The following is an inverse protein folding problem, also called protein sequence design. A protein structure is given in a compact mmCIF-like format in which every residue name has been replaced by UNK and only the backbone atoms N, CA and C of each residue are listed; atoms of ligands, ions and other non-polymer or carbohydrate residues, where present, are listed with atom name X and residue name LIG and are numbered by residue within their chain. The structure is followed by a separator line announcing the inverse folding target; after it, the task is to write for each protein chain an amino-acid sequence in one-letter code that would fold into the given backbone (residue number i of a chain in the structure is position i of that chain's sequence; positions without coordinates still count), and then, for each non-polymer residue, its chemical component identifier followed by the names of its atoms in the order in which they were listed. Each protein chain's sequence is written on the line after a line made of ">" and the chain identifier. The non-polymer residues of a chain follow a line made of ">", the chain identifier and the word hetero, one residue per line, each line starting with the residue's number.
data_IF_244338076006
#
_entry.id   IF_244338076006
#
_cell.length_a   1.000
_cell.length_b   1.000
_cell.length_c   1.000
_cell.angle_alpha   90.00
_cell.angle_beta   90.00
_cell.angle_gamma   90.00
#
_symmetry.space_group_name_H-M   'P 1'
#
loop_
_entity.id
_entity.type
_entity.pdbx_description
1 polymer ?
#
# COMPACT_ATOMS: atom_id res chain seq x y z
N UNK A 1 15.19 10.10 -7.75
CA UNK A 1 16.74 10.16 -7.86
C UNK A 1 17.46 10.76 -8.32
N UNK A 2 16.72 11.37 -9.64
CA UNK A 2 17.20 12.37 -10.99
C UNK A 2 16.97 13.59 -9.96
N UNK A 3 15.95 14.29 -9.51
CA UNK A 3 15.59 15.35 -9.05
C UNK A 3 16.55 15.62 -7.85
N UNK A 4 16.86 14.68 -7.05
CA UNK A 4 17.86 14.74 -5.90
C UNK A 4 19.30 15.06 -6.43
N UNK A 5 19.91 14.46 -7.50
CA UNK A 5 21.39 14.66 -8.07
C UNK A 5 20.85 16.25 -8.53
N UNK A 6 19.84 16.71 -9.11
CA UNK A 6 20.41 18.16 -9.63
C UNK A 6 20.15 18.96 -8.28
N UNK A 7 19.53 18.63 -7.15
CA UNK A 7 19.85 19.54 -5.75
C UNK A 7 21.17 19.10 -5.52
N UNK A 8 21.98 17.70 -5.20
CA UNK A 8 23.03 18.40 -4.65
C UNK A 8 24.17 18.51 -5.41
N UNK A 9 24.22 18.96 -7.13
CA UNK A 9 24.69 18.89 -8.17
C UNK A 9 24.54 20.72 -7.62
N UNK A 10 23.73 21.45 -7.91
CA UNK A 10 23.17 22.75 -6.62
C UNK A 10 24.24 22.94 -5.84
N UNK A 11 24.03 21.75 -4.66
CA UNK A 11 25.24 22.07 -3.72
C UNK A 11 26.41 21.88 -4.04
N UNK A 12 26.89 21.51 -4.84
CA UNK A 12 28.76 20.85 -5.13
C UNK A 12 28.80 22.79 -5.96
N UNK A 13 28.70 23.15 -6.66
CA UNK A 13 28.55 24.67 -6.96
C UNK A 13 28.36 25.51 -5.81
N UNK A 14 27.41 25.42 -5.24
CA UNK A 14 27.44 26.31 -3.96
C UNK A 14 28.73 26.22 -2.70
N UNK A 15 29.21 24.83 -2.88
CA UNK A 15 30.16 25.22 -1.93
C UNK A 15 31.95 25.53 -2.90
N UNK A 16 31.57 25.14 -4.52
CA UNK A 16 32.50 25.58 -4.87
C UNK A 16 33.07 27.02 -4.77
N UNK A 17 31.80 27.83 -4.97
CA UNK A 17 31.39 29.65 -4.52
C UNK A 17 32.16 30.18 -3.32
N UNK A 18 31.69 28.75 -2.39
CA UNK A 18 31.82 29.68 -1.12
C UNK A 18 33.36 29.53 -1.28
N UNK A 19 34.04 28.15 -1.21
CA UNK A 19 35.46 27.89 -1.50
C UNK A 19 36.42 29.30 -1.93
N UNK A 20 35.75 29.37 -3.31
CA UNK A 20 36.37 30.96 -4.05
C UNK A 20 36.41 32.58 -2.74
N UNK A 21 35.05 32.52 -2.39
CA UNK A 21 34.63 33.81 -1.75
C UNK A 21 35.45 33.74 -0.80
N UNK A 22 35.50 32.51 0.35
CA UNK A 22 36.23 32.57 1.55
C UNK A 22 37.27 32.50 1.97
N UNK A 23 37.99 31.30 1.03
CA UNK A 23 38.89 30.94 1.31
C UNK A 23 40.29 31.62 0.91
N UNK A 24 40.13 32.54 0.35
CA UNK A 24 41.61 34.04 0.60
C UNK A 24 41.43 34.17 1.98
N UNK A 25 40.39 34.47 2.45
CA UNK A 25 40.30 35.04 4.17
C UNK A 25 41.21 34.53 4.73
N UNK A 26 41.81 33.23 4.96
CA UNK A 26 42.40 32.26 5.63
C UNK A 26 44.21 32.48 5.36
N UNK A 27 44.82 32.90 6.27
CA UNK A 27 45.80 33.45 5.67
C UNK A 27 46.93 32.39 5.69
N UNK A 28 46.55 31.14 6.97
CA UNK A 28 47.44 30.37 6.67
C UNK A 28 47.29 28.71 5.63
N UNK A 29 46.18 29.34 5.07
CA UNK A 29 46.51 28.20 3.96
C UNK A 29 46.82 28.70 2.47
N UNK A 30 47.74 28.16 1.82
CA UNK A 30 47.87 28.45 0.45
C UNK A 30 46.93 28.29 -0.55
N UNK A 31 46.85 29.96 -0.99
CA UNK A 31 45.89 30.61 -1.90
C UNK A 31 45.66 29.58 -3.14
N UNK A 32 46.83 28.95 -4.18
CA UNK A 32 46.64 28.11 -4.37
C UNK A 32 45.90 26.37 -4.38
N UNK A 33 45.98 25.83 -2.98
CA UNK A 33 45.39 24.71 -2.51
C UNK A 33 43.70 25.24 -2.59
N UNK A 34 43.19 26.72 -1.96
CA UNK A 34 41.80 26.52 -2.47
C UNK A 34 41.50 26.97 -3.63
N UNK A 35 42.42 27.51 -4.54
CA UNK A 35 41.97 27.55 -6.02
C UNK A 35 41.88 26.35 -6.50
N UNK A 36 42.24 25.61 -6.17
CA UNK A 36 42.50 23.76 -6.79
C UNK A 36 41.26 23.91 -6.20
N UNK A 37 40.76 23.61 -5.20
CA UNK A 37 39.62 22.51 -4.78
C UNK A 37 38.89 23.41 -5.06
N UNK A 38 38.55 24.80 -5.23
CA UNK A 38 37.09 24.99 -6.04
C UNK A 38 37.15 24.84 -7.18
N UNK A 39 38.14 24.95 -8.47
CA UNK A 39 38.37 24.92 -9.68
C UNK A 39 37.95 23.47 -9.80
N UNK A 40 38.61 21.82 -8.75
CA UNK A 40 37.90 20.70 -8.99
C UNK A 40 36.74 20.83 -8.73
N UNK A 41 36.23 21.63 -7.58
CA UNK A 41 34.45 20.86 -7.71
C UNK A 41 33.87 21.69 -8.34
N UNK A 42 34.02 22.63 -9.39
CA UNK A 42 33.19 23.42 -10.24
C UNK A 42 33.74 22.28 -11.68
N UNK A 43 34.52 21.88 -11.66
CA UNK A 43 34.92 20.99 -13.13
C UNK A 43 34.09 19.51 -13.08
N UNK A 44 33.86 19.25 -11.59
CA UNK A 44 33.48 17.94 -11.45
C UNK A 44 32.24 17.83 -10.96
N UNK A 45 31.28 19.56 -10.63
CA UNK A 45 30.10 19.31 -10.90
C UNK A 45 29.49 20.13 -12.51
N UNK A 46 30.55 20.15 -13.02
CA UNK A 46 29.86 20.35 -14.71
C UNK A 46 30.35 18.57 -15.30
N UNK A 47 31.23 17.99 -15.31
CA UNK A 47 31.10 16.52 -15.29
C UNK A 47 29.87 15.86 -15.09
N UNK A 48 29.37 16.03 -13.96
CA UNK A 48 28.06 15.52 -13.22
C UNK A 48 26.94 15.81 -14.03
N UNK A 49 26.70 17.40 -14.32
CA UNK A 49 25.76 18.20 -14.78
C UNK A 49 25.70 17.39 -16.21
N UNK A 50 26.75 17.14 -16.73
CA UNK A 50 26.94 16.25 -18.24
C UNK A 50 26.38 14.88 -18.11
N UNK A 51 26.93 14.22 -17.52
CA UNK A 51 26.73 12.66 -17.37
C UNK A 51 24.79 12.76 -16.78
N UNK A 52 24.21 13.95 -16.08
CA UNK A 52 23.12 13.44 -15.93
C UNK A 52 22.26 13.75 -17.04
N UNK A 53 22.60 14.24 -17.97
CA UNK A 53 21.69 14.92 -19.45
C UNK A 53 21.90 14.19 -20.32
N UNK A 54 22.25 12.81 -20.02
CA UNK A 54 22.68 11.98 -21.07
C UNK A 54 22.02 10.82 -20.81
N UNK A 55 20.92 10.54 -21.75
CA UNK A 55 20.02 9.16 -21.90
C UNK A 55 20.83 8.07 -22.00
N UNK A 56 21.53 8.23 -22.90
CA UNK A 56 22.50 6.87 -22.80
C UNK A 56 22.83 6.39 -21.91
N UNK A 57 23.45 6.90 -20.63
CA UNK A 57 23.71 6.14 -19.45
C UNK A 57 22.95 6.14 -18.59
N UNK A 58 21.33 5.90 -18.64
CA UNK A 58 20.40 5.79 -17.57
C UNK A 58 20.65 4.37 -17.18
N UNK A 59 21.10 3.18 -17.94
CA UNK A 59 21.81 2.04 -17.25
C UNK A 59 22.60 1.77 -16.48
N UNK A 60 23.42 2.67 -16.46
CA UNK A 60 24.87 2.99 -15.84
C UNK A 60 24.68 3.75 -14.32
N UNK A 61 23.65 4.84 -14.50
CA UNK A 61 23.11 5.63 -13.20
C UNK A 61 22.91 5.12 -11.75
N UNK A 62 23.13 3.65 -11.15
CA UNK A 62 23.65 3.40 -9.99
C UNK A 62 24.77 3.26 -10.03
N UNK A 63 25.55 2.98 -10.87
CA UNK A 63 27.02 2.76 -10.33
C UNK A 63 27.79 4.15 -10.69
N UNK A 64 27.37 5.08 -11.33
CA UNK A 64 27.24 6.44 -11.58
C UNK A 64 27.59 7.26 -9.88
N UNK A 65 26.13 6.95 -9.78
CA UNK A 65 25.91 7.84 -8.40
C UNK A 65 26.80 7.35 -6.99
N UNK A 66 27.00 5.91 -7.35
CA UNK A 66 27.88 4.97 -6.19
C UNK A 66 29.19 6.07 -5.83
N UNK A 67 30.22 6.03 -7.02
CA UNK A 67 30.95 6.69 -7.49
C UNK A 67 31.70 7.78 -7.41
N UNK A 68 30.41 8.96 -7.82
CA UNK A 68 29.79 10.42 -6.98
C UNK A 68 29.59 10.63 -5.40
N UNK A 69 29.32 9.90 -5.30
CA UNK A 69 29.41 9.71 -3.39
C UNK A 69 30.81 9.33 -3.08
N UNK A 70 31.34 8.55 -3.47
CA UNK A 70 32.71 8.38 -2.76
C UNK A 70 33.61 9.10 -3.16
N UNK A 71 33.79 10.11 -4.77
CA UNK A 71 33.93 11.38 -4.79
C UNK A 71 33.63 12.53 -4.21
N UNK A 72 32.40 12.90 -3.54
CA UNK A 72 31.81 13.78 -2.49
C UNK A 72 32.68 13.57 -1.43
N UNK A 73 32.41 12.61 -0.62
CA UNK A 73 33.53 11.84 0.42
C UNK A 73 35.17 12.52 0.44
N UNK A 74 35.67 11.84 -0.84
CA UNK A 74 37.22 12.22 -0.92
C UNK A 74 37.28 13.72 -0.72
N UNK A 75 36.28 14.33 -1.71
CA UNK A 75 36.71 15.89 -1.79
C UNK A 75 36.61 16.19 -0.10
N UNK A 76 35.48 16.04 0.48
CA UNK A 76 35.38 16.63 1.77
C UNK A 76 36.59 15.92 3.22
N UNK A 77 36.88 14.82 2.83
CA UNK A 77 38.04 14.16 3.40
C UNK A 77 39.38 15.10 3.12
N UNK A 78 39.92 15.19 1.78
CA UNK A 78 40.19 15.98 1.06
C UNK A 78 40.72 17.76 1.70
N UNK A 79 39.01 18.64 1.51
CA UNK A 79 39.32 19.46 2.11
C UNK A 79 39.52 19.66 3.42
N UNK A 80 39.32 18.74 4.54
CA UNK A 80 39.58 18.86 6.07
C UNK A 80 40.87 18.74 5.74
N UNK A 81 41.76 18.20 4.85
CA UNK A 81 43.42 17.93 5.39
C UNK A 81 43.90 19.24 4.82
N UNK A 82 43.43 20.16 3.72
CA UNK A 82 43.14 21.24 2.92
C UNK A 82 43.83 22.27 4.31
N UNK A 83 42.45 22.15 5.05
CA UNK A 83 42.13 23.30 6.20
C UNK A 83 43.21 22.77 7.35
N UNK A 84 44.08 21.84 7.60
CA UNK A 84 44.28 21.18 8.86
C UNK A 84 45.58 22.22 9.10
N UNK A 85 45.90 23.09 8.36
CA UNK A 85 47.43 24.31 9.00
C UNK A 85 46.28 25.10 9.67
N UNK A 86 45.26 25.89 9.76
CA UNK A 86 44.50 26.49 10.14
C UNK A 86 44.36 26.19 12.16
N UNK A 87 44.34 27.28 12.93
CA UNK A 87 44.27 27.22 13.93
C UNK A 87 42.73 26.94 15.02
N UNK A 88 42.13 27.71 13.83
CA UNK A 88 40.87 27.49 14.29
C UNK A 88 39.78 26.19 13.84
N UNK A 89 40.39 25.26 12.77
CA UNK A 89 40.00 24.54 11.64
C UNK A 89 38.20 24.58 11.72
N UNK A 90 37.45 25.40 11.18
CA UNK A 90 36.10 25.69 11.69
C UNK A 90 35.09 25.05 10.59
N UNK A 91 35.74 23.76 10.02
CA UNK A 91 34.92 23.53 8.88
C UNK A 91 34.11 22.04 9.64
N UNK A 92 32.93 22.40 10.06
CA UNK A 92 32.14 21.34 10.63
C UNK A 92 30.72 21.28 10.64
N UNK A 93 30.14 22.04 9.59
CA UNK A 93 28.90 21.90 9.33
C UNK A 93 28.24 20.83 8.21
N UNK A 94 29.07 21.21 7.53
CA UNK A 94 29.12 20.64 5.47
C UNK A 94 29.14 19.56 5.66
N UNK A 95 30.41 18.79 6.49
CA UNK A 95 30.28 17.20 6.63
C UNK A 95 29.43 16.44 6.84
N UNK A 96 28.52 17.01 8.05
CA UNK A 96 27.33 16.23 8.64
C UNK A 96 26.09 16.09 7.66
N UNK A 97 26.09 16.69 6.50
CA UNK A 97 25.43 17.32 5.39
C UNK A 97 25.60 16.19 4.24
N UNK A 98 26.66 15.31 4.20
CA UNK A 98 27.30 13.83 3.58
C UNK A 98 26.34 12.89 4.22
N UNK A 99 26.65 12.73 5.28
CA UNK A 99 25.61 11.73 6.03
C UNK A 99 24.01 11.47 6.00
N UNK A 100 23.79 12.95 5.67
CA UNK A 100 22.39 12.97 4.79
C UNK A 100 22.22 12.56 3.80
N UNK A 101 22.90 12.75 3.21
CA UNK A 101 23.39 12.74 1.64
C UNK A 101 23.33 11.00 0.79
N UNK A 102 24.03 10.91 1.70
CA UNK A 102 24.28 9.07 1.73
C UNK A 102 23.26 8.59 2.06
N UNK A 103 22.31 8.62 2.96
CA UNK A 103 21.21 8.46 3.66
C UNK A 103 20.14 8.78 2.52
N UNK A 104 19.99 9.24 2.18
CA UNK A 104 19.09 10.08 0.83
C UNK A 104 19.19 9.22 -0.40
N UNK A 105 20.70 8.40 -0.79
CA UNK A 105 21.08 8.00 -2.11
C UNK A 105 20.99 6.57 -1.59
N UNK A 106 21.38 6.06 -0.79
CA UNK A 106 21.40 4.38 -0.34
C UNK A 106 21.12 3.83 0.75
N UNK A 107 19.51 4.94 1.31
CA UNK A 107 19.20 4.45 2.88
C UNK A 107 19.77 4.25 3.87
N UNK A 108 19.46 3.44 5.08
CA UNK A 108 20.23 3.49 5.94
C UNK A 108 21.62 3.42 6.03
N UNK A 109 21.77 1.98 4.92
CA UNK A 109 23.21 1.59 4.93
C UNK A 109 24.11 3.10 4.11
N UNK A 110 23.93 3.63 3.59
CA UNK A 110 24.18 5.01 2.88
C UNK A 110 24.74 6.03 4.23
N UNK A 111 24.04 5.93 5.17
CA UNK A 111 24.07 6.99 6.39
C UNK A 111 25.51 6.39 7.24
N UNK A 112 25.10 5.28 7.69
CA UNK A 112 25.94 4.75 8.49
C UNK A 112 27.75 4.65 7.58
N UNK A 113 27.75 4.58 6.77
CA UNK A 113 29.00 4.25 5.60
C UNK A 113 29.16 5.72 5.82
N UNK A 114 28.46 6.93 5.14
CA UNK A 114 29.54 8.58 5.22
C UNK A 114 29.69 8.56 6.82
N UNK A 115 29.08 8.23 7.73
CA UNK A 115 29.11 8.80 9.34
C UNK A 115 30.25 7.82 9.79
N UNK A 116 30.34 6.89 9.17
CA UNK A 116 31.84 6.27 9.45
C UNK A 116 32.94 6.55 8.83
N UNK A 117 33.08 6.73 8.07
CA UNK A 117 34.24 7.48 6.83
C UNK A 117 34.54 8.25 7.18
N UNK A 118 33.40 9.30 7.57
CA UNK A 118 33.97 10.69 8.15
C UNK A 118 34.55 10.92 9.48
N UNK A 119 33.89 9.94 10.41
CA UNK A 119 34.04 9.73 11.56
C UNK A 119 35.96 9.22 11.74
N UNK A 120 36.02 8.55 10.84
CA UNK A 120 37.48 7.84 10.94
C UNK A 120 38.39 8.99 9.66
N UNK A 121 37.97 9.39 8.68
CA UNK A 121 38.93 10.72 8.03
C UNK A 121 38.91 12.15 9.14
N UNK A 122 38.33 12.24 9.84
CA UNK A 122 38.52 13.03 10.72
C UNK A 122 39.49 13.05 12.23
N UNK A 123 39.45 12.10 12.55
CA UNK A 123 40.57 11.17 13.79
C UNK A 123 41.74 10.78 13.08
N UNK A 124 41.88 10.50 11.86
CA UNK A 124 43.18 10.48 11.16
C UNK A 124 43.83 12.28 10.50
N UNK A 125 43.11 12.86 10.66
CA UNK A 125 43.49 14.15 10.17
C UNK A 125 43.50 14.65 11.06
N UNK A 126 43.00 14.97 12.28
CA UNK A 126 43.52 15.31 13.68
C UNK A 126 44.76 15.23 14.05
N UNK A 127 44.86 13.89 14.01
CA UNK A 127 45.97 13.24 13.93
C UNK A 127 47.08 13.30 13.17
N UNK A 128 46.81 13.72 12.25
CA UNK A 128 48.00 14.07 10.98
C UNK A 128 48.27 15.50 11.37
N UNK A 129 47.31 16.26 12.16
CA UNK A 129 47.40 17.88 12.01
C UNK A 129 48.26 17.71 13.42
N UNK A 130 48.40 16.86 14.57
CA UNK A 130 49.13 16.67 15.79
C UNK A 130 50.65 16.61 15.94
N UNK A 131 50.62 15.67 14.73
CA UNK A 131 52.02 15.37 13.85
C UNK A 131 52.93 16.58 13.63
N UNK A 132 52.73 16.69 12.27
CA UNK A 132 52.80 17.90 11.08
C UNK A 132 53.05 19.32 12.06
N UNK A 133 51.93 19.75 12.50
CA UNK A 133 52.06 21.16 12.72
C UNK A 133 52.02 21.43 14.62
N UNK A 134 51.86 20.37 14.98
CA UNK A 134 52.18 20.30 16.58
C UNK A 134 51.07 21.03 17.59
N UNK A 135 49.70 21.16 16.76
CA UNK A 135 48.71 21.07 17.47
C UNK A 135 48.24 20.46 18.51
N UNK A 136 47.63 20.24 19.61
CA UNK A 136 47.38 19.61 20.72
C UNK A 136 45.93 18.99 19.82
N UNK A 137 45.89 17.65 20.16
CA UNK A 137 44.68 16.96 19.94
C UNK A 137 44.24 16.62 21.07
N UNK A 138 42.81 17.56 21.02
CA UNK A 138 42.02 17.67 22.12
C UNK A 138 41.16 16.77 21.70
N UNK A 139 40.91 15.63 23.14
CA UNK A 139 40.17 14.69 22.84
C UNK A 139 38.78 15.02 23.52
N UNK A 140 38.44 15.64 24.01
CA UNK A 140 36.82 16.33 24.04
C UNK A 140 36.92 16.73 22.85
N UNK A 141 37.10 17.42 22.23
CA UNK A 141 36.86 18.26 20.79
C UNK A 141 36.34 17.36 19.47
N UNK A 142 37.88 15.88 19.65
CA UNK A 142 37.55 15.03 18.63
C UNK A 142 36.60 14.13 18.87
N UNK A 143 36.23 13.96 20.24
CA UNK A 143 34.98 12.89 20.31
C UNK A 143 33.52 13.31 20.40
N UNK A 144 33.66 14.85 20.56
CA UNK A 144 32.35 15.26 20.25
C UNK A 144 32.15 15.60 19.09
N UNK A 145 32.79 15.82 17.78
CA UNK A 145 32.79 15.24 16.60
C UNK A 145 32.66 13.76 15.88
N UNK A 146 33.54 13.30 16.21
CA UNK A 146 33.24 11.73 15.66
C UNK A 146 31.52 11.40 16.74
N UNK A 147 31.02 12.22 17.60
CA UNK A 147 29.83 11.58 18.46
C UNK A 147 28.85 12.14 17.46
N UNK A 148 28.89 13.45 17.46
CA UNK A 148 27.63 14.34 16.11
C UNK A 148 28.11 13.47 14.69
N UNK A 149 28.97 12.62 14.16
CA UNK A 149 28.42 12.15 12.70
C UNK A 149 28.21 11.32 13.39
N UNK A 150 28.56 9.99 13.86
CA UNK A 150 27.89 8.57 14.50
C UNK A 150 26.10 9.13 15.12
N UNK A 151 26.33 10.08 15.50
CA UNK A 151 24.35 9.84 16.07
C UNK A 151 23.34 10.87 14.98
N UNK A 152 24.68 11.58 14.20
CA UNK A 152 23.69 11.69 12.67
C UNK A 152 23.87 11.07 11.64
N UNK A 153 24.25 9.82 11.69
CA UNK A 153 23.91 8.58 10.89
C UNK A 153 23.23 7.52 11.35
N UNK A 154 23.20 7.65 13.01
CA UNK A 154 21.96 6.82 13.38
C UNK A 154 20.89 7.43 13.40
N UNK A 155 20.01 8.77 13.64
CA UNK A 155 19.24 9.33 13.44
C UNK A 155 18.76 9.41 11.90
N UNK A 156 19.70 9.61 11.21
CA UNK A 156 19.14 9.56 9.75
C UNK A 156 18.83 8.11 9.41
N UNK A 157 19.49 6.90 9.56
CA UNK A 157 19.25 5.20 9.54
C UNK A 157 18.08 4.84 10.18
N UNK A 158 17.82 5.66 11.08
CA UNK A 158 16.47 5.46 11.75
C UNK A 158 15.30 5.79 11.25
N UNK A 159 15.56 7.09 10.94
CA UNK A 159 14.43 8.00 10.01
C UNK A 159 14.05 7.31 8.82
N UNK A 160 14.78 6.54 7.51
CA UNK A 160 15.02 6.05 6.73
C UNK A 160 14.32 4.68 7.08
N UNK A 161 14.48 3.96 7.70
CA UNK A 161 14.04 2.72 8.53
C UNK A 161 12.81 2.96 8.69
N UNK A 162 12.18 4.05 9.06
CA UNK A 162 10.95 4.01 9.76
C UNK A 162 9.93 5.05 8.56
N UNK A 163 10.51 5.44 7.55
CA UNK A 163 9.99 6.24 6.47
C UNK A 163 9.49 4.70 5.34
N UNK A 164 10.46 3.75 5.41
CA UNK A 164 10.56 2.68 4.59
C UNK A 164 8.96 1.65 4.82
N UNK A 165 9.54 1.37 6.32
CA UNK A 165 8.00 0.46 7.32
C UNK A 165 6.81 1.34 6.61
N UNK A 166 6.71 2.64 7.34
CA UNK A 166 5.56 3.18 6.68
C UNK A 166 5.25 2.93 5.37
N UNK A 167 5.69 3.23 4.05
CA UNK A 167 5.22 3.20 3.03
C UNK A 167 5.03 1.98 3.26
N UNK A 168 5.57 1.03 2.87
CA UNK A 168 5.19 -0.71 3.14
C UNK A 168 3.55 -1.07 3.29
N UNK A 169 3.95 -0.37 4.71
CA UNK A 169 2.06 -0.12 5.77
C UNK A 169 1.32 0.33 4.78
N UNK A 170 1.56 1.88 4.03
CA UNK A 170 0.60 2.43 3.30
C UNK A 170 0.30 1.51 2.25
N UNK A 171 1.44 1.45 1.21
CA UNK A 171 0.90 0.51 0.06
C UNK A 171 0.04 -1.10 0.30
N UNK A 172 0.70 -1.66 1.65
CA UNK A 172 -0.29 -2.72 1.97
C UNK A 172 -1.86 -2.36 2.39
N UNK A 173 -2.24 -1.26 3.12
CA UNK A 173 -3.09 -0.82 3.52
C UNK A 173 -4.03 -0.39 2.20
N UNK A 174 -3.68 0.53 1.19
CA UNK A 174 -3.94 1.04 0.07
C UNK A 174 -4.67 -0.31 -0.86
N UNK A 175 -3.82 -1.26 -0.94
CA UNK A 175 -3.63 -2.52 -1.70
C UNK A 175 -5.07 -3.51 -0.89
N UNK A 176 -5.36 -3.59 0.42
CA UNK A 176 -6.17 -4.09 0.87
C UNK A 176 -7.58 -3.41 0.84
N UNK A 177 -7.65 -2.00 0.59
CA UNK A 177 -8.57 -1.41 0.66
C UNK A 177 -9.26 -1.20 -0.83
N UNK A 178 -8.26 -1.06 -1.91
CA UNK A 178 -8.93 -1.92 -3.22
C UNK A 178 -9.64 -3.23 -3.45
N UNK A 179 -9.13 -3.82 -2.93
CA UNK A 179 -9.09 -5.70 -2.78
C UNK A 179 -10.78 -5.20 -1.86
N UNK A 180 -11.04 -4.85 -1.02
CA UNK A 180 -12.42 -5.01 -0.24
C UNK A 180 -13.46 -4.22 -0.99
N UNK A 181 -12.63 -3.23 -2.16
CA UNK A 181 -14.30 -2.27 -2.53
C UNK A 181 -14.04 -3.38 -3.75
N UNK A 182 -13.18 -4.12 -4.47
CA UNK A 182 -13.94 -4.38 -6.08
C UNK A 182 -14.74 -5.94 -5.52
N UNK A 183 -14.31 -6.54 -4.19
CA UNK A 183 -15.13 -7.40 -3.91
C UNK A 183 -16.78 -7.07 -3.55
N UNK A 184 -16.63 -6.12 -2.65
CA UNK A 184 -18.09 -5.41 -2.82
C UNK A 184 -18.95 -5.13 -3.87
N UNK A 185 -18.15 -4.34 -4.59
CA UNK A 185 -19.15 -4.05 -6.16
C UNK A 185 -18.88 -5.34 -6.92
N UNK A 186 -18.30 -6.55 -6.84
CA UNK A 186 -18.80 -7.64 -6.84
C UNK A 186 -20.03 -8.47 -6.53
N UNK A 187 -20.24 -8.30 -5.25
CA UNK A 187 -21.01 -8.64 -4.53
C UNK A 187 -22.47 -8.20 -4.78
N UNK A 188 -22.30 -6.73 -5.14
CA UNK A 188 -23.39 -5.73 -5.25
C UNK A 188 -24.19 -5.55 -7.09
N UNK A 189 -22.93 -6.43 -7.66
CA UNK A 189 -23.40 -6.48 -8.82
C UNK A 189 -24.37 -7.91 -9.21
N UNK A 190 -23.61 -9.03 -8.16
CA UNK A 190 -24.36 -10.08 -8.34
C UNK A 190 -25.69 -9.71 -7.92
N UNK A 191 -25.89 -9.39 -6.61
CA UNK A 191 -27.62 -9.24 -5.95
C UNK A 191 -28.19 -8.65 -7.33
N UNK A 192 -28.13 -7.69 -7.95
CA UNK A 192 -28.40 -6.44 -8.96
C UNK A 192 -28.94 -7.26 -10.34
N UNK A 193 -28.05 -8.24 -10.78
CA UNK A 193 -28.09 -9.09 -11.73
C UNK A 193 -29.20 -10.38 -11.23
N UNK A 194 -29.30 -10.93 -9.88
CA UNK A 194 -30.18 -11.63 -9.61
C UNK A 194 -31.90 -11.39 -9.71
N UNK A 195 -31.54 -10.37 -8.78
CA UNK A 195 -33.24 -8.91 -8.68
C UNK A 195 -33.75 -9.21 -10.10
N UNK A 196 -32.46 -8.45 -11.17
CA UNK A 196 -33.72 -8.23 -12.40
C UNK A 196 -33.65 -9.10 -13.22
N UNK A 197 -32.88 -10.52 -12.86
CA UNK A 197 -33.49 -11.79 -13.86
C UNK A 197 -34.71 -12.16 -13.44
N UNK A 198 -34.75 -12.32 -12.17
CA UNK A 198 -35.96 -12.44 -10.92
C UNK A 198 -36.95 -11.89 -11.56
N UNK A 199 -36.99 -10.57 -11.41
CA UNK A 199 -38.43 -10.22 -12.26
C UNK A 199 -38.73 -10.25 -13.71
N UNK A 200 -37.47 -10.27 -14.53
CA UNK A 200 -37.84 -10.61 -15.77
C UNK A 200 -38.35 -12.19 -16.05
N UNK A 201 -38.26 -13.00 -15.27
CA UNK A 201 -38.44 -14.39 -15.27
C UNK A 201 -40.11 -14.34 -15.14
N UNK A 202 -40.46 -13.55 -14.10
CA UNK A 202 -41.98 -13.45 -13.48
C UNK A 202 -43.05 -13.40 -14.81
N UNK A 203 -42.77 -11.96 -15.41
CA UNK A 203 -43.51 -11.96 -16.45
C UNK A 203 -43.73 -13.36 -17.71
N UNK A 204 -43.08 -13.51 -18.31
CA UNK A 204 -43.08 -14.98 -19.25
C UNK A 204 -43.85 -15.93 -18.25
N UNK A 205 -43.35 -16.34 -17.10
CA UNK A 205 -44.29 -17.67 -16.19
C UNK A 205 -45.21 -17.19 -16.12
N UNK A 206 -45.92 -16.33 -15.70
CA UNK A 206 -47.46 -15.78 -15.74
C UNK A 206 -47.91 -15.66 -16.55
N UNK A 207 -47.27 -15.23 -17.84
CA UNK A 207 -48.42 -15.38 -18.96
C UNK A 207 -48.28 -17.21 -19.64
N UNK A 208 -46.96 -18.03 -19.44
CA UNK A 208 -47.26 -19.62 -19.80
C UNK A 208 -48.35 -20.03 -18.50
N UNK A 209 -48.27 -20.09 -17.18
CA UNK A 209 -49.12 -20.33 -16.03
C UNK A 209 -50.74 -20.18 -16.42
N UNK A 210 -50.82 -18.80 -16.72
CA UNK A 210 -52.33 -17.67 -17.41
C UNK A 210 -52.63 -19.19 -18.90
N UNK A 211 -51.48 -19.08 -19.74
CA UNK A 211 -52.06 -20.27 -20.80
C UNK A 211 -52.29 -21.70 -20.40
N UNK A 212 -51.64 -21.87 -19.54
CA UNK A 212 -51.49 -23.41 -18.93
C UNK A 212 -53.37 -23.71 -17.80
N UNK A 213 -53.38 -23.07 -17.22
CA UNK A 213 -54.90 -22.74 -16.27
C UNK A 213 -55.96 -22.30 -17.30
N UNK A 214 -55.72 -21.92 -18.31
CA UNK A 214 -56.78 -21.04 -19.41
C UNK A 214 -57.20 -23.30 -20.23
N UNK A 215 -56.24 -23.72 -20.20
CA UNK A 215 -56.25 -25.26 -21.52
C UNK A 215 -56.83 -25.96 -20.37
N UNK A 216 -55.90 -25.98 -18.98
CA UNK A 216 -56.60 -26.66 -17.94
C UNK A 216 -58.42 -26.62 -17.45
N UNK A 217 -58.70 -25.46 -17.39
CA UNK A 217 -60.20 -25.17 -17.35
C UNK A 217 -61.12 -25.10 -18.37
N UNK A 218 -60.28 -25.63 -19.36
CA UNK A 218 -61.34 -25.77 -20.81
C UNK A 218 -61.85 -25.52 -21.96
N UNK A 219 -61.61 -24.19 -21.59
CA UNK A 219 -61.93 -22.69 -21.91
C UNK A 219 -61.80 -22.85 -23.89
N UNK A 220 -60.73 -23.34 -23.91
CA UNK A 220 -60.69 -23.24 -25.67
C UNK A 220 -61.73 -24.60 -26.24
N UNK A 221 -61.29 -25.55 -25.11
CA UNK A 221 -62.56 -26.58 -25.73
C UNK A 221 -61.87 -27.93 -24.44
N UNK A 222 -62.63 -28.61 -25.12
CA UNK A 222 -62.54 -30.52 -24.07
C UNK A 222 -61.20 -30.79 -24.17
N UNK A 223 -60.64 -31.55 -23.00
CA UNK A 223 -58.50 -31.76 -23.81
C UNK A 223 -59.60 -33.62 -23.53
N UNK A 224 -58.33 -34.63 -24.43
CA UNK A 224 -58.35 -35.61 -24.27
C UNK A 224 -57.55 -35.79 -23.06
N UNK A 225 -57.58 -36.87 -22.78
CA UNK A 225 -56.85 -37.55 -21.42
C UNK A 225 -55.35 -37.47 -21.67
N UNK A 226 -54.60 -37.83 -22.58
CA UNK A 226 -53.21 -36.80 -23.22
C UNK A 226 -52.77 -35.89 -23.04
N UNK A 227 -53.67 -34.97 -23.50
CA UNK A 227 -53.35 -33.19 -23.15
C UNK A 227 -53.67 -32.64 -22.10
N UNK A 228 -54.45 -33.10 -21.12
CA UNK A 228 -55.04 -33.27 -19.45
C UNK A 228 -53.31 -33.39 -18.82
N UNK A 229 -52.89 -34.87 -18.86
CA UNK A 229 -51.71 -35.01 -18.13
C UNK A 229 -50.40 -34.11 -18.51
N UNK A 230 -50.40 -33.63 -20.02
CA UNK A 230 -49.39 -32.63 -20.03
C UNK A 230 -49.76 -31.49 -19.71
N UNK A 231 -51.11 -30.92 -19.86
CA UNK A 231 -51.41 -29.62 -19.14
C UNK A 231 -50.77 -29.41 -17.42
N UNK A 232 -51.19 -30.45 -17.03
CA UNK A 232 -51.07 -30.36 -15.47
C UNK A 232 -49.30 -30.92 -15.13
N UNK A 233 -48.77 -31.59 -16.24
CA UNK A 233 -47.05 -31.56 -16.10
C UNK A 233 -46.63 -30.17 -16.27
N UNK A 234 -47.36 -29.35 -17.38
CA UNK A 234 -46.48 -28.22 -17.50
C UNK A 234 -47.26 -27.32 -16.02
N UNK A 235 -48.44 -27.70 -15.73
CA UNK A 235 -48.49 -26.59 -14.42
C UNK A 235 -47.53 -27.02 -13.22
N UNK A 236 -47.43 -28.18 -13.04
CA UNK A 236 -46.24 -28.09 -11.80
C UNK A 236 -45.16 -27.90 -12.55
N UNK A 237 -44.73 -27.47 -13.62
CA UNK A 237 -43.22 -27.22 -13.78
C UNK A 237 -42.82 -25.55 -14.19
N UNK A 238 -44.28 -24.63 -14.05
CA UNK A 238 -44.57 -23.36 -14.19
C UNK A 238 -44.49 -22.86 -12.45
N UNK A 239 -45.16 -23.61 -12.25
CA UNK A 239 -45.17 -23.33 -10.48
C UNK A 239 -43.30 -23.87 -9.79
N UNK A 240 -42.76 -25.09 -10.13
CA UNK A 240 -41.54 -24.98 -9.03
C UNK A 240 -40.59 -23.65 -10.02
N UNK A 241 -40.77 -23.46 -11.11
CA UNK A 241 -40.05 -22.06 -11.85
C UNK A 241 -40.05 -21.61 -11.12
N UNK A 242 -41.71 -20.71 -10.45
CA UNK A 242 -42.06 -19.48 -9.88
C UNK A 242 -41.14 -19.69 -8.72
N UNK A 243 -41.61 -20.93 -8.22
CA UNK A 243 -41.00 -20.83 -6.34
C UNK A 243 -39.04 -20.76 -6.52
N UNK A 244 -38.78 -21.05 -7.64
CA UNK A 244 -37.05 -21.33 -7.54
C UNK A 244 -36.86 -19.72 -7.99
N UNK A 245 -37.63 -18.82 -8.95
CA UNK A 245 -36.96 -17.70 -8.83
C UNK A 245 -37.59 -16.39 -7.66
N UNK A 246 -38.37 -17.11 -6.42
CA UNK A 246 -38.36 -16.20 -5.75
C UNK A 246 -37.32 -16.55 -4.60
N UNK A 247 -37.01 -18.06 -4.85
CA UNK A 247 -36.09 -18.47 -3.69
C UNK A 247 -34.82 -17.62 -3.87
N UNK A 248 -34.46 -17.59 -5.23
CA UNK A 248 -33.03 -16.92 -6.09
C UNK A 248 -33.13 -15.54 -5.54
N UNK A 249 -34.56 -14.50 -5.59
CA UNK A 249 -34.32 -13.13 -5.02
C UNK A 249 -34.53 -12.96 -3.55
N UNK A 250 -34.87 -14.01 -2.89
CA UNK A 250 -34.59 -13.84 -1.57
C UNK A 250 -33.02 -14.20 -0.85
N UNK A 251 -32.64 -15.23 -1.54
CA UNK A 251 -31.59 -15.23 -1.43
C UNK A 251 -30.27 -13.71 -1.38
N UNK A 252 -30.66 -13.58 -2.99
CA UNK A 252 -30.12 -12.41 -2.75
C UNK A 252 -30.41 -10.78 -2.21
N UNK A 253 -31.52 -10.68 -1.31
CA UNK A 253 -31.72 -9.55 -0.76
C UNK A 253 -31.12 -10.26 0.45
N UNK A 254 -30.87 -11.38 1.28
CA UNK A 254 -30.39 -11.97 2.53
C UNK A 254 -28.94 -11.61 2.22
N UNK A 255 -28.38 -12.03 1.26
CA UNK A 255 -26.71 -11.62 0.77
C UNK A 255 -26.83 -9.66 0.71
N UNK A 256 -27.48 -9.09 0.24
CA UNK A 256 -27.30 -7.98 0.72
C UNK A 256 -27.73 -7.12 2.32
N UNK A 257 -28.04 -8.08 3.07
CA UNK A 257 -28.69 -8.05 4.37
C UNK A 257 -29.72 -6.81 4.55
N UNK A 258 -30.52 -7.29 3.21
CA UNK A 258 -31.97 -5.98 3.28
C UNK A 258 -33.10 -6.65 4.20
N UNK A 259 -33.04 -8.43 4.36
CA UNK A 259 -34.56 -8.91 5.36
C UNK A 259 -34.57 -8.26 6.46
N UNK A 260 -35.61 -7.36 6.49
CA UNK A 260 -36.00 -6.47 7.54
C UNK A 260 -36.92 -7.91 8.77
N UNK A 261 -36.51 -8.33 9.44
CA UNK A 261 -37.34 -9.08 10.05
C UNK A 261 -38.54 -8.14 10.82
N UNK A 262 -39.72 -8.56 10.71
CA UNK A 262 -41.26 -7.90 11.61
C UNK A 262 -41.15 -8.89 12.94
N UNK A 263 -40.83 -8.44 14.03
CA UNK A 263 -41.26 -9.58 15.93
C UNK A 263 -41.93 -9.31 15.75
N UNK A 264 -43.27 -10.80 15.80
CA UNK A 264 -44.69 -10.60 16.87
C UNK A 264 -44.21 -11.73 17.58
N UNK A 265 -45.53 -11.59 18.72
CA UNK A 265 -45.70 -12.55 19.11
C UNK A 265 -46.35 -13.72 18.40
N UNK A 266 -45.60 -14.81 18.66
CA UNK A 266 -46.55 -16.13 18.03
C UNK A 266 -46.45 -17.18 18.51
N UNK A 267 -48.00 -18.12 18.93
CA UNK A 267 -47.90 -19.46 19.44
C UNK A 267 -46.88 -20.56 18.61
N UNK A 268 -46.05 -21.33 18.84
CA UNK A 268 -45.05 -21.74 18.25
C UNK A 268 -45.57 -23.43 18.40
N UNK A 269 -46.73 -23.69 18.79
CA UNK A 269 -47.74 -24.65 19.15
C UNK A 269 -48.98 -24.75 17.88
N UNK A 270 -49.17 -23.36 17.81
CA UNK A 270 -50.25 -23.36 16.71
C UNK A 270 -49.61 -23.43 15.27
N UNK A 271 -48.18 -22.54 15.45
CA UNK A 271 -48.10 -22.33 13.90
C UNK A 271 -46.84 -23.92 13.36
N UNK A 272 -46.68 -24.77 14.21
CA UNK A 272 -46.41 -26.24 13.90
C UNK A 272 -47.35 -27.16 13.68
N UNK A 273 -48.65 -27.07 13.92
CA UNK A 273 -50.50 -27.51 13.71
C UNK A 273 -50.34 -27.24 11.97
N UNK A 274 -49.91 -26.16 11.68
CA UNK A 274 -50.15 -25.24 10.47
C UNK A 274 -49.52 -26.08 9.70
N UNK A 275 -48.23 -25.85 9.92
CA UNK A 275 -47.04 -26.27 9.10
C UNK A 275 -47.53 -27.97 8.92
N UNK A 276 -48.05 -28.74 9.99
CA UNK A 276 -48.59 -30.01 9.58
C UNK A 276 -49.53 -30.17 8.74
N UNK A 277 -50.53 -29.59 9.26
CA UNK A 277 -52.04 -29.33 8.28
C UNK A 277 -51.28 -29.44 6.63
N UNK A 278 -50.72 -28.21 6.70
CA UNK A 278 -50.40 -27.95 5.20
C UNK A 278 -49.51 -28.95 4.53
N UNK A 279 -48.82 -29.73 5.67
CA UNK A 279 -48.35 -31.11 4.61
C UNK A 279 -48.59 -32.16 4.45
N UNK A 280 -49.63 -32.61 5.22
CA UNK A 280 -50.64 -33.95 5.65
C UNK A 280 -51.19 -34.11 4.02
N UNK A 281 -51.61 -33.39 3.53
CA UNK A 281 -52.20 -34.12 2.02
C UNK A 281 -51.12 -34.44 0.97
N UNK A 282 -49.91 -33.98 0.73
CA UNK A 282 -48.55 -34.60 0.16
C UNK A 282 -47.82 -35.91 1.20
N UNK A 283 -47.70 -35.71 2.14
CA UNK A 283 -47.45 -37.21 3.22
C UNK A 283 -48.43 -38.02 2.85
N UNK A 284 -49.58 -38.14 2.83
CA UNK A 284 -50.66 -39.14 2.34
C UNK A 284 -50.26 -39.27 1.04
N UNK A 285 -50.16 -38.61 0.25
CA UNK A 285 -50.11 -39.13 -1.48
C UNK A 285 -48.61 -39.76 -1.79
N UNK A 286 -47.28 -39.79 -0.80
CA UNK A 286 -46.13 -40.32 -0.38
C UNK A 286 -46.68 -41.21 0.58
N UNK A 287 -47.68 -41.81 1.23
CA UNK A 287 -47.79 -43.03 1.64
C UNK A 287 -46.37 -42.79 3.30
N UNK A 288 -46.77 -41.75 3.34
CA UNK A 288 -45.73 -40.99 4.75
C UNK A 288 -46.71 -40.44 6.02
N UNK A 289 -46.45 -40.28 7.34
CA UNK A 289 -46.83 -39.98 7.99
C UNK A 289 -46.27 -38.87 8.66
N UNK A 290 -46.57 -37.86 9.49
CA UNK A 290 -46.21 -36.90 10.21
C UNK A 290 -46.65 -36.78 11.39
N UNK A 291 -45.80 -36.65 12.63
CA UNK A 291 -46.13 -37.12 14.10
C UNK A 291 -45.52 -35.54 14.86
N UNK A 292 -46.51 -34.85 15.40
CA UNK A 292 -45.87 -33.94 15.90
C UNK A 292 -46.01 -33.93 17.21
N UNK A 293 -44.64 -34.14 18.18
CA UNK A 293 -44.49 -34.44 19.34
C UNK A 293 -43.82 -33.24 20.43
N UNK A 294 -45.00 -33.15 21.34
CA UNK A 294 -44.92 -31.85 22.32
C UNK A 294 -44.57 -32.18 23.62
N UNK A 295 -42.62 -32.55 24.00
CA UNK A 295 -42.11 -32.44 25.29
C UNK A 295 -42.81 -31.11 26.26
N UNK A 296 -43.58 -31.23 26.96
CA UNK A 296 -44.19 -30.06 27.92
C UNK A 296 -44.61 -28.77 26.93
N UNK A 297 -45.98 -28.42 28.16
CA UNK A 297 -46.35 -26.82 27.01
C UNK A 297 -45.56 -25.72 26.67
N UNK A 298 -46.04 -24.78 26.04
CA UNK A 298 -45.65 -24.03 24.75
C UNK A 298 -44.35 -23.27 26.02
N UNK A 299 -43.63 -23.03 25.79
CA UNK A 299 -42.40 -21.91 26.63
C UNK A 299 -43.57 -20.45 26.56
N UNK A 300 -43.72 -19.83 27.35
CA UNK A 300 -44.55 -18.54 27.50
C UNK A 300 -43.81 -17.55 26.16
N UNK A 301 -45.12 -17.17 25.91
CA UNK A 301 -44.41 -16.64 24.41
C UNK A 301 -43.24 -15.42 24.55
N UNK A 302 -42.50 -15.57 23.02
CA UNK A 302 -41.57 -14.64 22.79
C UNK A 302 -41.82 -13.30 22.07
#
# INVERSE_FOLDING_TARGET
>A
MERLERTFNWARLGGAGLAFLLGPSFPNIGIGYVLGLGTFMTAYAGAVAWVLHSERRRAMFPRIVRFMFAVDLGIVAYSLLVFAADPEWTTYIVVTLLVIAGGFRFGAGGAVVAGTFLSAAYVAIAAYRAETYGFAMEAPRVVFHVAVFLIAAYLMAGILRELETLREQREAFVKATAETAMLRQADHIKSEFLAAMSHDFRSPLTVVRGAVELLLGERPGSLTPQQRDLAESAERNVRRLEEFTEQLLEMARLEEGQITLEKEQLDPVELLRDVVAAHSPLAKAKRQWIRLDLDGGPPAAW
#
